data_IF_128677490438
#
_entry.id   IF_128677490438
#
_cell.length_a   1.000
_cell.length_b   1.000
_cell.length_c   1.000
_cell.angle_alpha   90.00
_cell.angle_beta   90.00
_cell.angle_gamma   90.00
#
_symmetry.space_group_name_H-M   'P 1'
#
loop_
_entity.id
_entity.type
_entity.pdbx_description
1 polymer ?
#
# COMPACT_ATOMS: atom_id res chain seq x y z
N UNK A 1 -23.16 7.42 32.45
CA UNK A 1 -23.68 7.57 31.63
C UNK A 1 -21.66 8.31 30.56
N UNK A 2 -21.44 7.22 29.87
CA UNK A 2 -20.20 7.41 29.27
C UNK A 2 -20.82 6.91 27.75
N UNK A 3 -21.46 7.68 26.90
CA UNK A 3 -21.68 7.51 25.66
C UNK A 3 -20.89 8.09 24.51
N UNK A 4 -19.96 8.17 24.41
CA UNK A 4 -19.38 8.75 22.82
C UNK A 4 -18.38 8.02 22.06
N UNK A 5 -18.41 7.02 21.59
CA UNK A 5 -17.80 6.45 20.58
C UNK A 5 -18.65 4.93 19.95
N UNK A 6 -19.41 5.73 18.62
CA UNK A 6 -20.06 4.38 18.12
C UNK A 6 -19.06 3.74 17.20
N UNK A 7 -18.29 3.02 16.96
CA UNK A 7 -17.44 2.33 15.82
C UNK A 7 -18.22 1.78 14.76
N UNK A 8 -17.90 2.36 13.66
CA UNK A 8 -17.76 1.44 12.37
C UNK A 8 -19.04 0.78 11.74
N UNK A 9 -20.18 1.49 11.44
CA UNK A 9 -21.34 1.64 10.89
C UNK A 9 -20.99 2.88 9.64
N UNK A 10 -20.59 2.02 8.36
CA UNK A 10 -20.49 2.91 6.87
C UNK A 10 -21.75 1.82 6.33
N UNK A 11 -22.70 2.63 6.72
CA UNK A 11 -23.93 2.31 5.70
C UNK A 11 -24.38 4.05 5.65
N UNK A 12 -23.90 3.96 4.18
CA UNK A 12 -24.37 4.99 3.41
C UNK A 12 -23.46 5.43 2.49
N UNK A 13 -23.82 4.68 1.39
CA UNK A 13 -23.95 5.05 -0.79
C UNK A 13 -23.28 6.52 -0.88
N UNK A 14 -22.57 7.05 0.22
CA UNK A 14 -22.18 8.24 -0.37
C UNK A 14 -21.69 8.29 -1.45
N UNK A 15 -21.33 8.38 -2.71
CA UNK A 15 -21.01 8.80 -4.26
C UNK A 15 -20.47 9.95 -3.89
N UNK A 16 -19.72 10.40 -4.45
CA UNK A 16 -19.14 11.84 -5.08
C UNK A 16 -20.04 12.36 -6.01
N UNK A 17 -20.15 13.63 -6.53
CA UNK A 17 -20.85 14.11 -8.20
C UNK A 17 -20.41 13.33 -9.07
N UNK A 18 -19.31 12.87 -9.34
CA UNK A 18 -19.15 11.95 -10.10
C UNK A 18 -19.34 10.65 -10.13
N UNK A 19 -19.90 9.83 -8.93
CA UNK A 19 -20.23 9.09 -8.55
C UNK A 19 -19.45 7.87 -8.18
N UNK A 20 -18.06 8.36 -7.33
CA UNK A 20 -17.17 8.23 -6.79
C UNK A 20 -17.28 7.94 -5.52
N UNK A 21 -16.51 6.29 -4.98
CA UNK A 21 -16.74 5.91 -3.10
C UNK A 21 -15.76 6.79 -2.86
N UNK A 22 -15.58 7.83 -1.74
CA UNK A 22 -14.98 8.45 -1.12
C UNK A 22 -14.34 7.37 -0.55
N UNK A 23 -12.92 7.35 -0.87
CA UNK A 23 -12.16 6.69 -0.02
C UNK A 23 -11.54 7.05 1.66
N UNK A 24 -11.84 6.10 2.41
CA UNK A 24 -11.64 6.15 3.69
C UNK A 24 -10.30 6.73 3.97
N UNK A 25 -10.41 7.66 5.00
CA UNK A 25 -8.86 8.05 5.84
C UNK A 25 -7.67 6.84 6.31
N UNK A 26 -8.31 5.76 6.76
CA UNK A 26 -7.68 4.88 7.45
C UNK A 26 -6.80 3.48 6.18
N UNK A 27 -7.63 3.92 4.95
CA UNK A 27 -6.98 3.42 3.63
C UNK A 27 -6.46 3.98 3.05
N UNK A 28 -5.93 5.64 3.32
CA UNK A 28 -5.50 6.82 2.76
C UNK A 28 -4.02 6.97 3.61
N UNK A 29 -4.02 6.25 4.91
CA UNK A 29 -3.18 6.06 5.66
C UNK A 29 -2.18 4.95 5.81
N UNK A 30 -2.71 3.88 5.70
CA UNK A 30 -2.55 2.64 5.85
C UNK A 30 -1.33 2.73 4.16
N UNK A 31 -2.43 3.34 3.19
CA UNK A 31 -1.64 2.99 1.74
C UNK A 31 -0.18 3.63 1.76
N UNK A 32 -0.33 5.51 2.26
CA UNK A 32 0.52 5.57 2.55
C UNK A 32 1.90 5.24 3.02
N UNK A 33 1.63 4.50 4.40
CA UNK A 33 2.86 4.46 5.23
C UNK A 33 3.34 3.13 4.56
N UNK A 34 2.65 1.88 4.11
CA UNK A 34 3.48 1.51 2.70
C UNK A 34 4.07 1.67 2.23
N UNK A 35 3.58 2.47 1.17
CA UNK A 35 4.31 3.37 0.21
C UNK A 35 5.74 4.29 0.73
N UNK A 36 5.65 4.68 1.33
CA UNK A 36 7.13 5.53 2.07
C UNK A 36 7.65 4.57 2.08
N UNK A 37 7.48 3.15 3.35
CA UNK A 37 8.19 2.52 3.63
C UNK A 37 9.04 1.03 2.42
N UNK A 38 7.72 1.16 1.19
CA UNK A 38 8.67 0.63 0.10
C UNK A 38 9.88 1.23 -0.59
N UNK A 39 9.19 2.77 -0.44
CA UNK A 39 10.34 3.96 -1.16
C UNK A 39 11.79 3.89 -0.45
N UNK A 40 11.90 3.89 0.83
CA UNK A 40 12.83 3.81 1.67
C UNK A 40 13.46 3.28 1.27
N UNK A 41 12.89 1.91 1.03
CA UNK A 41 13.81 0.36 1.03
C UNK A 41 14.63 -0.03 -0.64
N UNK A 42 13.30 1.00 -1.71
CA UNK A 42 13.66 0.56 -2.77
C UNK A 42 13.35 2.05 -3.38
N UNK A 43 14.08 2.93 -3.28
CA UNK A 43 13.78 4.37 -3.93
C UNK A 43 13.93 4.14 -5.12
N UNK A 44 13.51 5.02 -6.15
CA UNK A 44 13.11 4.92 -7.42
C UNK A 44 12.47 3.88 -8.57
N UNK A 45 11.95 3.00 -7.66
CA UNK A 45 10.68 2.13 -8.03
C UNK A 45 9.05 2.60 -8.41
N UNK A 46 8.46 2.63 -9.01
CA UNK A 46 7.18 3.00 -9.43
C UNK A 46 6.37 2.35 -8.23
N UNK A 47 6.16 2.38 -6.80
CA UNK A 47 5.21 1.58 -6.41
C UNK A 47 3.83 2.24 -6.26
N UNK A 48 2.71 1.12 -6.40
CA UNK A 48 1.38 1.55 -6.43
C UNK A 48 0.73 0.87 -4.98
N UNK A 49 0.29 1.78 -4.24
CA UNK A 49 0.24 0.89 -2.73
C UNK A 49 -1.68 1.14 -2.96
N UNK A 50 -2.64 0.18 -2.87
CA UNK A 50 -3.98 0.56 -2.50
C UNK A 50 -4.47 -0.75 -1.33
N UNK A 51 -4.15 0.33 -0.27
CA UNK A 51 -5.49 -0.95 1.30
C UNK A 51 -6.46 -0.43 1.03
N UNK A 52 -7.28 -1.87 1.43
CA UNK A 52 -8.34 -1.45 2.01
C UNK A 52 -8.90 -2.07 2.97
N UNK A 53 -9.20 -1.20 4.07
CA UNK A 53 -9.27 -2.08 5.35
C UNK A 53 -10.50 -2.10 5.51
N UNK A 54 -11.66 -2.21 5.07
CA UNK A 54 -13.08 -2.93 4.95
C UNK A 54 -12.56 -4.06 4.08
N UNK A 55 -11.86 -5.20 3.47
CA UNK A 55 -11.45 -5.90 3.30
C UNK A 55 -10.58 -6.32 3.51
N UNK A 56 -9.81 -6.41 4.73
CA UNK A 56 -8.49 -6.44 5.22
C UNK A 56 -7.57 -6.64 4.38
N UNK A 57 -7.10 -5.66 3.35
CA UNK A 57 -6.29 -5.80 2.52
C UNK A 57 -5.31 -4.94 1.75
N UNK A 58 -4.17 -5.09 1.77
CA UNK A 58 -3.43 -4.01 0.84
C UNK A 58 -2.73 -4.53 -0.58
N UNK A 59 -2.85 -3.99 -1.75
CA UNK A 59 -2.87 -4.88 -2.86
C UNK A 59 -1.50 -3.75 -3.16
N UNK A 60 -0.02 -4.35 -3.51
CA UNK A 60 1.03 -3.36 -4.08
C UNK A 60 1.74 -3.99 -5.26
N UNK A 61 1.46 -2.80 -6.32
CA UNK A 61 2.06 -3.33 -7.87
C UNK A 61 3.34 -1.92 -8.14
N UNK A 62 4.14 -2.30 -8.88
CA UNK A 62 5.45 -1.78 -9.34
C UNK A 62 4.92 -1.35 -11.09
N UNK A 63 4.40 -0.04 -11.60
CA UNK A 63 4.19 0.49 -12.30
C UNK A 63 5.25 0.13 -13.44
N UNK A 64 6.20 0.46 -13.18
CA UNK A 64 7.90 0.18 -14.21
C UNK A 64 7.94 -1.08 -14.65
N UNK A 65 7.70 -2.00 -13.82
CA UNK A 65 7.49 -3.97 -13.91
C UNK A 65 6.68 -4.33 -14.71
N UNK A 66 5.23 -3.83 -14.18
CA UNK A 66 3.74 -4.37 -14.87
C UNK A 66 2.50 -3.51 -14.41
N UNK A 67 2.15 -3.22 -15.47
CA UNK A 67 0.39 -3.16 -14.95
C UNK A 67 -0.64 -4.03 -14.24
N UNK A 68 -0.11 -5.55 -14.59
CA UNK A 68 -1.04 -6.55 -14.59
C UNK A 68 -0.91 -7.34 -12.82
N UNK A 69 0.76 -7.09 -12.78
CA UNK A 69 1.19 -8.34 -11.70
C UNK A 69 1.55 -7.28 -10.56
N UNK A 70 1.55 -8.14 -9.27
CA UNK A 70 1.59 -7.30 -8.14
C UNK A 70 1.48 -8.44 -7.28
N UNK A 71 1.04 -8.02 -5.89
CA UNK A 71 0.99 -8.95 -4.59
C UNK A 71 0.24 -8.17 -3.53
N UNK A 72 -0.59 -8.98 -2.86
CA UNK A 72 -1.35 -8.66 -1.63
C UNK A 72 -1.35 -9.19 -0.53
N UNK A 73 -0.93 -8.47 0.52
CA UNK A 73 -0.94 -8.92 1.84
C UNK A 73 -1.89 -8.88 2.95
N UNK A 74 -2.49 -9.64 3.61
CA UNK A 74 -3.43 -9.36 4.59
C UNK A 74 -2.80 -8.18 5.85
N UNK A 75 -3.91 -7.26 6.21
CA UNK A 75 -3.76 -6.55 7.05
C UNK A 75 -3.54 -6.97 8.58
N UNK A 76 -4.03 -8.28 8.77
CA UNK A 76 -4.05 -9.21 9.73
C UNK A 76 -2.59 -9.44 9.85
N UNK A 77 -1.60 -9.35 9.22
CA UNK A 77 -0.51 -9.67 9.14
C UNK A 77 0.67 -8.73 9.03
N UNK A 78 0.22 -7.26 8.76
CA UNK A 78 0.40 -6.31 8.99
C UNK A 78 0.58 -5.72 10.57
N UNK A 79 -0.43 -6.19 11.37
CA UNK A 79 -0.88 -5.87 12.77
C UNK A 79 0.52 -6.33 13.79
N UNK A 80 0.78 -7.65 13.46
CA UNK A 80 1.65 -8.48 13.84
C UNK A 80 3.21 -8.28 13.34
N UNK A 81 3.51 -7.15 12.63
CA UNK A 81 4.48 -6.69 11.96
C UNK A 81 4.77 -5.36 11.60
N UNK A 82 4.69 -4.47 12.83
CA UNK A 82 4.81 -2.65 12.75
C UNK A 82 5.72 -2.44 12.11
N UNK A 83 6.82 -2.86 11.67
CA UNK A 83 8.20 -2.49 10.82
C UNK A 83 7.66 -3.28 9.20
N UNK A 84 6.85 -3.48 9.27
CA UNK A 84 6.54 -3.85 7.47
C UNK A 84 7.45 -4.87 6.94
N UNK A 85 8.01 -5.30 7.84
CA UNK A 85 9.66 -6.43 7.34
C UNK A 85 8.66 -7.21 6.21
N UNK A 86 8.01 -7.70 5.95
CA UNK A 86 6.90 -8.64 5.46
C UNK A 86 6.66 -7.74 3.89
N UNK A 87 6.55 -7.11 4.03
CA UNK A 87 5.89 -6.18 2.79
C UNK A 87 7.45 -5.52 1.86
N UNK A 88 8.49 -5.09 2.92
CA UNK A 88 9.89 -5.26 2.48
C UNK A 88 10.63 -6.33 1.83
N UNK A 89 10.27 -7.45 2.38
CA UNK A 89 10.53 -9.05 1.77
C UNK A 89 9.49 -9.32 0.78
N UNK A 90 8.52 -9.25 0.80
CA UNK A 90 7.75 -9.20 -0.41
C UNK A 90 8.03 -8.46 -1.45
N UNK A 91 8.16 -7.05 -1.19
CA UNK A 91 8.87 -5.96 -2.51
C UNK A 91 10.14 -6.35 -3.13
N UNK A 92 11.00 -6.83 -2.38
CA UNK A 92 12.25 -7.35 -2.72
C UNK A 92 12.23 -8.79 -3.62
N UNK A 93 11.57 -9.83 -3.31
CA UNK A 93 11.12 -11.10 -3.61
C UNK A 93 10.49 -10.86 -5.31
N UNK A 94 9.12 -9.78 -5.20
CA UNK A 94 9.02 -9.38 -6.49
C UNK A 94 9.66 -8.32 -7.52
N UNK A 95 10.97 -7.51 -6.93
CA UNK A 95 12.03 -7.20 -7.82
C UNK A 95 13.01 -8.55 -8.61
N UNK A 96 13.29 -9.15 -7.95
CA UNK A 96 13.93 -10.97 -7.46
C UNK A 96 13.31 -11.77 -8.88
N UNK A 97 11.93 -11.74 -8.95
CA UNK A 97 10.74 -11.97 -10.15
C UNK A 97 11.21 -11.47 -11.58
N UNK A 98 11.63 -10.14 -11.54
CA UNK A 98 11.96 -9.83 -12.63
C UNK A 98 13.15 -9.63 -13.26
N UNK A 99 14.36 -10.44 -12.45
CA UNK A 99 15.49 -10.39 -12.57
C UNK A 99 16.40 -8.88 -12.17
N UNK A 100 15.17 -7.99 -10.82
CA UNK A 100 15.89 -7.00 -10.32
C UNK A 100 16.60 -6.76 -9.62
N UNK A 101 17.80 -6.19 -9.10
CA UNK A 101 18.52 -6.67 -7.60
C UNK A 101 17.86 -5.71 -6.44
N UNK A 102 17.37 -6.33 -5.68
CA UNK A 102 16.98 -5.39 -4.52
C UNK A 102 17.88 -4.46 -4.09
N UNK A 103 16.73 -2.98 -4.13
CA UNK A 103 17.79 -1.84 -3.93
C UNK A 103 17.28 -0.72 -4.43
N UNK A 104 17.54 0.62 -4.66
CA UNK A 104 17.27 1.59 -5.12
C UNK A 104 16.95 0.85 -6.59
N UNK A 105 16.31 1.60 -7.82
CA UNK A 105 15.85 1.23 -8.85
C UNK A 105 16.60 2.32 -9.86
N UNK A 106 16.57 1.95 -11.30
CA UNK A 106 17.45 2.25 -12.30
C UNK A 106 17.30 4.23 -11.63
N UNK A 107 16.08 4.86 -11.82
CA UNK A 107 15.58 6.41 -12.11
C UNK A 107 15.87 7.00 -10.63
N UNK A 108 16.80 6.43 -9.31
CA UNK A 108 17.41 7.16 -8.69
C UNK A 108 18.73 8.09 -8.95
N UNK A 109 19.11 8.24 -10.51
CA UNK A 109 20.39 9.03 -10.35
C UNK A 109 20.25 10.38 -11.08
N UNK A 110 19.47 11.29 -10.90
CA UNK A 110 18.96 12.34 -11.36
C UNK A 110 18.14 13.25 -10.90
N UNK A 111 18.38 13.86 -9.90
CA UNK A 111 18.54 15.36 -9.24
C UNK A 111 19.60 15.78 -8.39
N UNK A 112 20.59 16.49 -9.37
CA UNK A 112 21.69 17.25 -8.70
C UNK A 112 21.03 18.88 -8.23
#
# INVERSE_FOLDING_TARGET
MVELIKPLQYHDEAKDKDGNKPIPLQDIELSKKVAEKLNDHYPGHAWGVTASVQNGTVTIRNFALSDKYGFVVLIDKLKTDPGLKLIVNAGGEFLERYNIKRGAGPYHHQIY
#
